data_IF_701546906967
#
_entry.id   IF_701546906967
#
_cell.length_a   1.000
_cell.length_b   1.000
_cell.length_c   1.000
_cell.angle_alpha   90.00
_cell.angle_beta   90.00
_cell.angle_gamma   90.00
#
_symmetry.space_group_name_H-M   'P 1'
#
loop_
_entity.id
_entity.type
_entity.pdbx_description
1 polymer ?
#
# COMPACT_ATOMS: atom_id res chain seq x y z
N UNK A 1 -25.84 23.24 -23.02
CA UNK A 1 -25.82 23.85 -24.52
C UNK A 1 -26.18 25.12 -24.80
N UNK A 2 -25.41 25.86 -24.38
CA UNK A 2 -25.63 27.44 -25.07
C UNK A 2 -24.23 28.42 -25.12
N UNK A 3 -23.50 28.34 -26.40
CA UNK A 3 -22.24 29.17 -26.85
C UNK A 3 -22.40 29.88 -26.75
N UNK A 4 -21.28 31.35 -26.04
CA UNK A 4 -20.99 32.26 -26.34
C UNK A 4 -19.85 32.43 -26.34
N UNK A 5 -19.14 32.55 -27.48
CA UNK A 5 -17.77 32.93 -27.76
C UNK A 5 -17.27 33.78 -27.33
N UNK A 6 -16.48 34.84 -26.36
CA UNK A 6 -15.25 35.78 -26.80
C UNK A 6 -14.11 35.11 -26.13
N UNK A 7 -13.01 35.29 -26.85
CA UNK A 7 -11.81 35.15 -26.85
C UNK A 7 -11.26 36.93 -26.62
N UNK A 8 -10.59 36.85 -25.49
CA UNK A 8 -9.29 37.75 -25.25
C UNK A 8 -7.90 37.13 -24.83
N UNK A 9 -7.01 37.03 -25.48
CA UNK A 9 -6.03 36.33 -24.98
C UNK A 9 -5.09 37.45 -23.88
N UNK A 10 -5.01 37.17 -22.93
CA UNK A 10 -4.21 38.10 -22.00
C UNK A 10 -2.56 37.33 -21.83
N UNK A 11 -1.98 37.35 -22.55
CA UNK A 11 -0.41 37.22 -22.35
C UNK A 11 0.29 37.67 -21.14
N UNK A 12 -0.26 36.80 -20.22
CA UNK A 12 1.01 37.30 -18.97
C UNK A 12 2.67 36.44 -18.98
N UNK A 13 3.67 37.14 -18.71
CA UNK A 13 4.80 36.53 -19.04
C UNK A 13 5.42 36.52 -17.68
N UNK A 14 5.49 35.19 -17.26
CA UNK A 14 6.14 34.57 -16.17
C UNK A 14 7.68 34.79 -16.25
N UNK A 15 8.30 36.01 -15.25
CA UNK A 15 9.52 36.02 -15.08
C UNK A 15 10.38 35.30 -13.78
N UNK A 16 11.39 34.24 -14.75
CA UNK A 16 11.90 33.31 -14.20
C UNK A 16 13.52 34.37 -13.40
N UNK A 17 13.54 34.11 -11.74
CA UNK A 17 14.36 34.64 -11.27
C UNK A 17 14.93 33.27 -10.96
N UNK A 18 16.10 32.97 -12.09
CA UNK A 18 17.14 31.80 -11.89
C UNK A 18 18.38 32.42 -10.97
N UNK A 19 18.39 32.32 -9.59
CA UNK A 19 19.70 32.02 -9.11
C UNK A 19 20.70 31.22 -9.52
N UNK A 20 21.98 31.44 -10.11
CA UNK A 20 22.81 30.19 -10.22
C UNK A 20 24.11 30.34 -9.31
N UNK A 21 24.18 29.41 -8.79
CA UNK A 21 25.56 29.20 -7.91
C UNK A 21 26.05 28.20 -8.46
N UNK A 22 27.93 28.37 -8.74
CA UNK A 22 28.24 27.72 -9.95
C UNK A 22 29.51 26.87 -8.71
N UNK A 23 29.71 25.92 -8.55
CA UNK A 23 30.86 25.19 -8.31
C UNK A 23 31.52 23.61 -8.88
N UNK A 24 32.19 23.86 -10.16
CA UNK A 24 33.04 22.35 -10.34
C UNK A 24 34.40 22.02 -9.42
N UNK A 25 34.12 20.47 -9.08
CA UNK A 25 35.67 19.78 -9.45
C UNK A 25 35.54 18.74 -9.78
N UNK A 26 35.84 18.04 -10.93
CA UNK A 26 36.54 16.53 -11.13
C UNK A 26 37.32 16.45 -9.90
N UNK A 27 37.83 14.60 -9.71
CA UNK A 27 38.93 14.21 -10.63
C UNK A 27 39.21 12.74 -9.84
N UNK A 28 39.52 12.25 -11.12
CA UNK A 28 39.86 10.41 -10.81
C UNK A 28 40.21 9.58 -10.23
N UNK A 29 38.96 8.77 -10.45
CA UNK A 29 39.45 6.80 -10.38
C UNK A 29 40.52 6.23 -9.40
N UNK A 30 39.93 4.82 -8.97
CA UNK A 30 40.26 3.34 -9.00
C UNK A 30 41.02 2.51 -8.09
N UNK A 31 40.91 1.42 -7.41
CA UNK A 31 41.55 0.84 -6.65
C UNK A 31 41.39 0.85 -5.52
N UNK A 32 41.43 -0.42 -4.47
CA UNK A 32 41.48 -1.78 -4.64
C UNK A 32 40.97 -2.41 -3.93
N UNK A 33 40.97 -3.91 -3.99
CA UNK A 33 40.29 -4.81 -3.31
C UNK A 33 41.17 -5.47 -1.87
N UNK A 34 40.17 -5.82 -1.45
CA UNK A 34 40.56 -6.81 0.09
C UNK A 34 39.50 -7.49 0.35
N UNK A 35 40.19 -8.64 0.96
CA UNK A 35 38.91 -10.26 1.67
C UNK A 35 39.32 -10.33 2.91
N UNK A 36 37.97 -10.68 3.56
CA UNK A 36 37.97 -10.58 4.85
C UNK A 36 36.35 -10.87 5.67
N UNK A 37 36.38 -12.08 5.61
CA UNK A 37 35.18 -13.01 6.87
C UNK A 37 36.03 -14.26 7.04
N UNK A 38 35.47 -14.88 8.08
CA UNK A 38 34.11 -14.86 9.07
C UNK A 38 34.24 -14.97 10.46
N UNK A 39 34.03 -16.20 10.96
CA UNK A 39 34.40 -16.16 12.31
C UNK A 39 33.90 -15.05 13.25
N UNK A 40 32.58 -15.07 13.75
CA UNK A 40 31.84 -15.93 14.41
C UNK A 40 32.28 -15.64 16.08
N UNK A 41 30.97 -15.55 16.89
CA UNK A 41 30.64 -16.77 18.40
C UNK A 41 30.30 -16.05 19.81
N UNK A 42 29.05 -16.74 20.23
CA UNK A 42 28.59 -16.72 21.70
C UNK A 42 28.45 -15.34 22.47
N UNK A 43 27.34 -15.67 22.67
CA UNK A 43 26.76 -15.49 24.42
C UNK A 43 27.44 -14.54 25.19
N UNK A 44 26.44 -13.48 26.21
CA UNK A 44 26.14 -13.41 27.42
C UNK A 44 25.00 -13.30 28.28
N UNK A 45 25.08 -13.37 29.43
CA UNK A 45 23.65 -13.69 30.31
C UNK A 45 23.89 -12.80 31.25
N UNK A 46 22.82 -12.21 31.62
CA UNK A 46 22.49 -12.00 33.14
C UNK A 46 21.18 -12.13 33.56
N UNK A 47 20.74 -11.99 34.77
CA UNK A 47 19.07 -11.87 34.95
C UNK A 47 19.07 -11.08 36.38
N UNK A 48 17.46 -10.78 36.34
CA UNK A 48 16.81 -10.38 38.18
C UNK A 48 17.00 -8.96 38.02
N UNK A 49 16.87 -8.00 39.14
CA UNK A 49 15.19 -7.91 39.58
C UNK A 49 14.82 -6.68 40.30
N UNK A 50 13.28 -6.64 40.59
CA UNK A 50 12.85 -6.17 41.80
C UNK A 50 12.99 -4.54 42.08
N UNK A 51 12.10 -3.55 42.42
CA UNK A 51 11.52 -3.26 43.60
C UNK A 51 12.07 -1.56 43.97
N UNK A 52 11.08 -0.62 44.14
CA UNK A 52 10.85 0.34 45.32
C UNK A 52 11.55 1.26 45.86
N UNK A 53 10.66 2.40 46.22
CA UNK A 53 10.72 3.30 46.40
C UNK A 53 11.29 4.79 46.30
N UNK A 54 11.24 6.34 46.41
CA UNK A 54 10.56 6.86 47.88
C UNK A 54 9.65 7.73 47.46
N UNK A 55 9.39 8.59 48.95
CA UNK A 55 7.80 9.51 48.69
C UNK A 55 8.46 10.95 48.49
N UNK A 56 7.32 11.67 48.15
CA UNK A 56 7.36 13.11 48.26
C UNK A 56 6.37 14.30 48.17
N UNK A 57 5.62 13.99 49.61
CA UNK A 57 4.69 14.83 50.40
C UNK A 57 5.00 16.17 50.66
N UNK A 58 4.54 17.45 50.22
CA UNK A 58 4.69 18.75 51.67
C UNK A 58 3.24 19.71 50.96
N UNK A 59 1.76 19.73 51.95
CA UNK A 59 0.65 20.47 52.33
C UNK A 59 2.02 21.75 53.12
N UNK A 60 0.61 22.77 52.95
CA UNK A 60 0.20 23.81 53.62
C UNK A 60 0.08 25.01 52.62
N UNK A 61 -0.89 26.04 53.36
CA UNK A 61 -0.50 27.55 53.41
C UNK A 61 -2.01 28.39 53.01
N UNK A 62 -3.12 28.20 53.38
CA UNK A 62 -4.05 29.30 53.43
C UNK A 62 -4.16 30.70 53.87
N UNK A 63 -5.01 31.96 52.94
CA UNK A 63 -5.11 32.76 54.39
C UNK A 63 -6.10 33.52 52.83
N UNK A 64 -7.42 33.98 53.98
CA UNK A 64 -8.58 35.01 52.81
C UNK A 64 -8.80 36.52 53.40
N UNK A 65 -8.84 37.05 52.50
CA UNK A 65 -9.52 38.71 52.62
C UNK A 65 -10.49 39.32 50.92
N UNK A 66 -10.81 39.93 50.73
CA UNK A 66 -12.52 39.94 51.92
C UNK A 66 -13.99 40.46 50.71
N UNK A 67 -14.82 40.94 51.00
CA UNK A 67 -15.97 40.77 49.89
C UNK A 67 -16.74 42.43 50.26
N UNK A 68 -16.61 42.89 49.50
CA UNK A 68 -17.44 44.52 49.50
C UNK A 68 -18.55 45.18 48.55
N UNK A 69 -19.94 44.68 48.04
CA UNK A 69 -20.62 45.00 47.58
C UNK A 69 -21.52 45.80 48.07
N UNK A 70 -22.34 47.40 47.31
CA UNK A 70 -23.32 47.69 47.18
C UNK A 70 -23.65 48.79 46.09
N UNK A 71 -24.75 48.44 45.57
CA UNK A 71 -25.90 49.33 46.02
C UNK A 71 -26.06 50.69 46.27
N UNK A 72 -26.54 52.00 45.68
CA UNK A 72 -28.12 52.19 44.75
C UNK A 72 -28.44 53.39 44.66
N UNK A 73 -28.99 53.35 42.90
CA UNK A 73 -30.53 54.20 43.04
C UNK A 73 -30.97 55.74 42.83
N UNK A 74 -31.27 56.27 42.42
CA UNK A 74 -31.80 57.72 42.50
C UNK A 74 -31.81 58.87 41.84
N UNK A 75 -31.98 60.03 41.35
CA UNK A 75 -33.41 60.13 40.43
C UNK A 75 -33.45 61.36 39.50
N UNK A 76 -33.84 61.80 38.75
CA UNK A 76 -34.72 62.48 37.61
C UNK A 76 -34.72 64.37 38.08
N UNK A 77 -34.60 65.53 37.52
CA UNK A 77 -34.99 66.78 37.64
C UNK A 77 -34.58 68.02 36.54
N UNK A 78 -35.82 68.16 36.14
CA UNK A 78 -35.55 69.51 34.89
C UNK A 78 -36.00 71.12 35.50
N UNK A 79 -35.94 72.01 35.25
CA UNK A 79 -35.95 72.28 33.92
C UNK A 79 -35.90 74.34 33.78
N UNK A 80 -35.47 75.14 32.36
CA UNK A 80 -36.21 76.09 32.59
C UNK A 80 -34.63 76.86 32.89
N UNK A 81 -34.54 78.48 32.37
CA UNK A 81 -34.58 79.12 31.18
C UNK A 81 -33.70 80.35 31.36
N UNK A 82 -33.03 81.16 30.46
CA UNK A 82 -33.76 82.09 29.20
C UNK A 82 -33.28 82.66 28.33
N UNK A 83 -33.33 83.12 27.18
CA UNK A 83 -32.71 84.69 26.12
C UNK A 83 -31.27 84.88 25.91
N UNK A 84 -30.90 84.75 24.76
CA UNK A 84 -31.50 85.50 23.70
C UNK A 84 -30.27 86.36 23.01
N UNK A 85 -29.73 86.03 21.77
CA UNK A 85 -29.53 87.18 20.90
C UNK A 85 -29.93 86.43 19.56
N UNK A 86 -30.22 87.29 18.10
CA UNK A 86 -30.00 87.12 17.32
C UNK A 86 -28.93 87.18 16.28
N UNK A 87 -28.38 86.44 15.52
CA UNK A 87 -28.45 87.07 13.82
C UNK A 87 -28.87 86.06 12.70
N UNK A 88 -28.89 86.90 11.54
CA UNK A 88 -29.70 86.24 10.41
C UNK A 88 -28.65 86.05 9.21
N UNK A 89 -28.01 84.62 8.68
CA UNK A 89 -27.70 84.57 7.64
C UNK A 89 -28.47 83.60 6.62
N UNK A 90 -28.42 83.51 5.73
CA UNK A 90 -28.98 82.45 4.82
C UNK A 90 -28.00 82.03 3.49
N UNK A 91 -27.52 80.96 3.63
CA UNK A 91 -27.26 79.93 2.37
C UNK A 91 -27.49 79.17 2.58
N UNK A 92 -28.04 78.23 2.59
CA UNK A 92 -28.92 77.14 1.77
C UNK A 92 -28.16 76.75 0.39
N UNK A 93 -27.29 75.92 0.32
CA UNK A 93 -26.97 74.92 -0.65
C UNK A 93 -26.00 73.91 0.43
N UNK A 94 -26.76 73.26 0.76
CA UNK A 94 -25.87 71.51 1.11
C UNK A 94 -25.51 70.94 0.21
N UNK A 95 -24.50 71.24 -0.89
CA UNK A 95 -23.62 69.66 -1.63
C UNK A 95 -23.28 68.70 -0.66
N UNK A 96 -24.35 67.87 0.31
CA UNK A 96 -23.84 66.23 0.41
C UNK A 96 -23.74 65.55 -0.65
N UNK A 97 -22.21 65.59 -1.25
CA UNK A 97 -22.11 65.02 -1.98
C UNK A 97 -22.41 63.26 -1.31
N UNK A 98 -23.11 62.73 -2.10
CA UNK A 98 -23.89 61.62 -1.51
C UNK A 98 -23.29 60.79 -2.36
N UNK A 99 -22.26 60.30 -2.07
CA UNK A 99 -21.41 58.87 -2.25
C UNK A 99 -22.36 57.91 -2.05
N UNK A 100 -23.07 57.47 -3.42
CA UNK A 100 -24.00 56.01 -3.41
C UNK A 100 -22.92 55.15 -3.85
N UNK A 101 -22.50 54.46 -2.68
CA UNK A 101 -21.62 53.60 -2.24
C UNK A 101 -23.10 52.28 -2.87
N UNK A 102 -22.88 51.98 -4.08
CA UNK A 102 -23.46 51.18 -4.61
C UNK A 102 -23.13 49.74 -3.93
N UNK A 103 -23.91 49.42 -3.15
CA UNK A 103 -23.92 47.98 -2.50
C UNK A 103 -24.09 47.10 -3.94
N UNK A 104 -22.86 46.79 -4.27
CA UNK A 104 -22.62 45.62 -5.53
C UNK A 104 -22.42 43.96 -4.08
N UNK A 105 -23.34 42.90 -4.41
CA UNK A 105 -22.95 42.02 -3.46
C UNK A 105 -21.55 41.62 -4.04
N UNK A 106 -21.01 40.84 -2.71
CA UNK A 106 -19.68 40.08 -2.98
C UNK A 106 -19.98 39.12 -4.65
N UNK A 107 -18.76 38.95 -5.41
CA UNK A 107 -19.11 38.18 -6.43
C UNK A 107 -18.38 36.67 -5.37
N UNK A 108 -18.90 35.40 -5.88
CA UNK A 108 -18.79 33.90 -5.12
C UNK A 108 -17.94 33.40 -5.93
N UNK A 109 -16.95 32.66 -4.82
CA UNK A 109 -16.37 31.40 -5.05
C UNK A 109 -17.12 29.79 -4.82
N UNK A 110 -16.69 29.28 -5.54
CA UNK A 110 -16.94 27.73 -4.78
C UNK A 110 -16.10 26.99 -3.75
N UNK A 111 -16.72 26.96 -2.91
CA UNK A 111 -15.27 26.08 -1.94
C UNK A 111 -15.92 24.52 -1.57
N UNK A 112 -15.26 23.14 -2.06
CA UNK A 112 -15.76 22.09 -1.49
C UNK A 112 -14.78 21.69 -0.59
N UNK A 113 -14.80 20.65 0.76
CA UNK A 113 -13.64 20.04 1.57
C UNK A 113 -13.65 19.04 1.63
N UNK A 114 -12.48 18.44 1.91
CA UNK A 114 -12.12 16.88 2.00
C UNK A 114 -11.51 16.74 3.60
N UNK A 115 -12.23 15.87 4.39
CA UNK A 115 -11.56 15.15 5.17
C UNK A 115 -10.37 14.07 5.17
N UNK A 116 -9.15 14.77 5.48
CA UNK A 116 -7.93 13.30 4.97
C UNK A 116 -7.32 13.36 6.05
N UNK A 117 -6.98 13.80 7.25
CA UNK A 117 -6.50 14.39 8.27
C UNK A 117 -6.04 13.02 9.51
N UNK A 118 -5.04 12.82 9.47
CA UNK A 118 -4.91 10.68 9.94
C UNK A 118 -5.46 11.44 11.69
N UNK A 119 -5.53 10.00 12.29
CA UNK A 119 -5.83 9.92 13.76
C UNK A 119 -6.86 11.56 14.10
N UNK A 120 -7.54 11.90 13.17
CA UNK A 120 -8.33 13.08 13.82
C UNK A 120 -9.52 12.32 13.85
N UNK A 121 -10.59 13.10 14.84
CA UNK A 121 -11.97 12.60 14.74
C UNK A 121 -12.47 12.69 13.87
N UNK A 122 -14.25 12.72 13.49
CA UNK A 122 -15.15 13.77 12.49
C UNK A 122 -14.66 15.36 13.18
N UNK A 123 -14.77 15.97 12.31
CA UNK A 123 -14.44 17.58 12.26
C UNK A 123 -15.66 18.28 11.74
N UNK A 124 -16.00 19.74 12.59
CA UNK A 124 -16.80 20.78 12.28
C UNK A 124 -15.69 22.03 11.79
N UNK A 125 -15.90 22.41 10.29
CA UNK A 125 -15.09 23.72 9.88
C UNK A 125 -15.85 24.71 9.98
N UNK A 126 -15.23 25.50 10.47
CA UNK A 126 -15.80 27.23 10.61
C UNK A 126 -15.25 28.26 9.63
N UNK A 127 -15.89 29.38 8.83
CA UNK A 127 -15.24 30.52 8.32
C UNK A 127 -15.78 31.49 8.82
N UNK A 128 -14.77 32.41 8.90
CA UNK A 128 -15.02 33.46 9.18
C UNK A 128 -15.37 33.99 10.96
N UNK A 129 -15.04 33.16 11.46
CA UNK A 129 -15.49 32.66 13.32
C UNK A 129 -16.38 32.99 13.45
N UNK A 130 -18.01 31.89 12.51
CA UNK A 130 -19.49 32.08 12.56
C UNK A 130 -19.47 31.66 13.71
N UNK A 131 -21.02 32.04 14.31
CA UNK A 131 -21.66 31.18 15.63
C UNK A 131 -22.12 29.68 15.41
N UNK A 132 -21.71 29.34 14.31
CA UNK A 132 -21.90 27.97 13.53
C UNK A 132 -21.32 27.32 12.14
N UNK A 133 -20.74 26.13 12.54
CA UNK A 133 -19.64 25.95 11.63
C UNK A 133 -20.76 25.40 10.07
N UNK A 134 -20.15 25.88 8.42
CA UNK A 134 -20.33 25.87 7.33
C UNK A 134 -20.45 24.32 7.28
N UNK A 135 -19.36 23.41 7.79
CA UNK A 135 -19.34 21.86 7.54
C UNK A 135 -19.94 21.18 9.12
N UNK A 136 -20.47 20.53 8.99
CA UNK A 136 -21.06 19.82 10.64
C UNK A 136 -20.78 18.19 10.55
N UNK A 137 -19.94 17.54 11.23
CA UNK A 137 -19.65 16.33 11.30
C UNK A 137 -18.92 15.51 10.22
N UNK A 138 -18.03 16.25 9.74
CA UNK A 138 -17.36 16.04 9.09
C UNK A 138 -16.79 14.50 8.83
N UNK A 139 -16.64 13.35 8.75
CA UNK A 139 -15.85 12.28 8.94
C UNK A 139 -14.32 12.02 8.06
N UNK A 140 -13.80 11.35 8.60
CA UNK A 140 -12.53 10.87 7.98
C UNK A 140 -12.56 10.24 6.47
N UNK A 141 -12.01 10.54 5.18
CA UNK A 141 -12.70 10.25 4.23
C UNK A 141 -13.21 10.47 3.45
N UNK A 142 -14.26 11.67 4.04
CA UNK A 142 -15.27 12.64 2.86
C UNK A 142 -15.33 13.42 2.80
N UNK A 143 -16.20 14.02 2.28
CA UNK A 143 -15.97 15.62 1.06
C UNK A 143 -17.44 16.26 1.27
N UNK A 144 -17.00 16.90 0.88
CA UNK A 144 -18.98 18.19 0.65
C UNK A 144 -18.63 18.50 -0.48
N UNK A 145 -20.11 18.82 -0.66
CA UNK A 145 -20.68 19.60 -2.14
C UNK A 145 -19.92 21.09 -2.19
N UNK A 146 -19.77 21.56 -2.88
CA UNK A 146 -19.42 23.11 -3.20
C UNK A 146 -20.28 23.75 -2.52
N UNK A 147 -20.12 24.86 -1.21
CA UNK A 147 -19.99 25.91 -0.76
C UNK A 147 -20.40 26.85 -0.99
N UNK A 148 -21.43 28.27 -1.51
CA UNK A 148 -20.77 29.33 -2.06
C UNK A 148 -20.63 30.51 -0.80
N UNK A 149 -19.01 31.03 -0.93
CA UNK A 149 -18.44 31.37 -0.10
C UNK A 149 -18.18 32.94 -0.56
N UNK A 150 -18.11 33.71 -0.53
CA UNK A 150 -17.84 35.26 -0.74
C UNK A 150 -16.35 35.35 -1.66
N UNK A 151 -16.08 36.48 -2.19
CA UNK A 151 -14.62 36.77 -2.46
C UNK A 151 -13.81 37.13 -1.63
N UNK A 152 -12.72 36.67 -1.30
CA UNK A 152 -11.78 37.44 -0.65
C UNK A 152 -11.43 36.73 0.31
N UNK A 153 -10.56 37.57 1.34
CA UNK A 153 -9.42 36.58 2.36
C UNK A 153 -10.65 35.87 3.66
N UNK A 154 -10.08 34.63 3.86
CA UNK A 154 -11.49 34.24 5.04
C UNK A 154 -10.40 33.06 5.84
N UNK A 155 -10.78 33.14 6.95
CA UNK A 155 -10.16 32.70 8.24
C UNK A 155 -11.15 30.65 8.08
N UNK A 156 -10.27 29.92 7.77
CA UNK A 156 -10.92 28.65 8.04
C UNK A 156 -10.56 28.11 9.11
N UNK A 157 -11.34 27.84 10.29
CA UNK A 157 -10.37 27.05 11.39
C UNK A 157 -11.75 25.29 11.52
N UNK A 158 -10.94 24.98 11.95
CA UNK A 158 -11.46 22.96 12.05
C UNK A 158 -11.54 22.56 13.61
N UNK A 159 -12.44 22.04 13.98
CA UNK A 159 -12.51 21.60 15.52
C UNK A 159 -12.89 20.22 15.42
N UNK A 160 -12.71 19.46 16.42
CA UNK A 160 -13.22 18.04 16.38
C UNK A 160 -14.92 18.40 16.59
N UNK A 161 -15.71 17.36 16.53
CA UNK A 161 -17.31 17.71 15.86
C UNK A 161 -17.85 18.29 17.58
N UNK A 162 -18.48 19.05 17.73
CA UNK A 162 -19.18 19.92 18.74
C UNK A 162 -18.35 20.71 19.79
N UNK A 163 -17.06 20.86 19.70
CA UNK A 163 -16.44 21.92 20.40
C UNK A 163 -16.26 23.33 19.76
N UNK A 164 -16.26 23.83 20.78
CA UNK A 164 -16.03 25.29 20.12
C UNK A 164 -15.08 25.72 19.49
N UNK A 165 -14.99 27.08 18.64
CA UNK A 165 -13.73 27.48 17.93
C UNK A 165 -12.73 28.00 18.72
N UNK A 166 -12.80 28.24 19.60
CA UNK A 166 -11.48 28.42 20.57
C UNK A 166 -10.65 27.25 20.83
N UNK A 167 -11.40 26.08 20.26
CA UNK A 167 -10.39 24.75 20.66
C UNK A 167 -10.17 23.85 19.27
N UNK A 168 -10.27 25.07 18.44
CA UNK A 168 -9.45 24.84 17.22
C UNK A 168 -8.28 24.60 17.11
N UNK A 169 -7.56 23.19 16.13
CA UNK A 169 -6.56 22.16 15.92
C UNK A 169 -5.86 23.21 14.72
N UNK A 170 -6.74 23.65 14.39
CA UNK A 170 -5.75 24.06 13.46
C UNK A 170 -6.79 25.64 12.41
N UNK A 171 -6.32 26.93 12.08
CA UNK A 171 -6.75 27.74 11.97
C UNK A 171 -5.92 28.59 10.76
N UNK A 172 -6.23 28.84 9.67
CA UNK A 172 -5.74 29.53 8.26
C UNK A 172 -6.74 30.22 7.77
N UNK A 173 -5.88 31.63 7.13
CA UNK A 173 -6.23 32.26 6.23
C UNK A 173 -5.65 31.94 4.64
N UNK A 174 -7.28 32.00 3.86
CA UNK A 174 -7.12 31.53 2.40
C UNK A 174 -7.68 32.45 1.83
N UNK A 175 -7.62 33.05 0.57
CA UNK A 175 -7.78 33.89 -0.63
C UNK A 175 -8.55 33.01 -1.32
N UNK A 176 -9.80 33.60 -1.33
CA UNK A 176 -11.05 33.08 -2.17
C UNK A 176 -11.26 33.93 -3.37
N UNK A 177 -10.82 33.80 -4.63
CA UNK A 177 -11.62 34.47 -5.93
C UNK A 177 -12.21 34.55 -6.40
N UNK A 178 -12.94 35.30 -6.84
CA UNK A 178 -15.02 35.57 -7.50
C UNK A 178 -14.79 34.36 -9.13
N UNK A 179 -15.78 33.87 -8.83
CA UNK A 179 -16.05 32.64 -10.13
C UNK A 179 -15.12 31.95 -10.28
N UNK A 180 -14.50 31.59 -9.40
CA UNK A 180 -13.37 30.47 -9.13
C UNK A 180 -14.24 29.00 -8.35
N UNK A 181 -13.36 27.78 -8.30
CA UNK A 181 -13.84 26.51 -7.79
C UNK A 181 -12.38 26.31 -6.95
N UNK A 182 -12.76 25.83 -5.90
CA UNK A 182 -11.32 25.32 -4.79
C UNK A 182 -11.93 23.83 -4.24
N UNK A 183 -11.11 22.67 -4.19
CA UNK A 183 -10.78 21.75 -3.65
C UNK A 183 -9.76 22.19 -2.54
N UNK A 184 -10.51 22.44 -1.20
CA UNK A 184 -9.62 22.16 0.37
C UNK A 184 -9.47 20.86 0.54
N UNK A 185 -8.55 20.38 1.16
CA UNK A 185 -8.14 19.06 1.49
C UNK A 185 -7.35 19.34 3.11
N UNK A 186 -7.74 18.68 4.21
CA UNK A 186 -6.96 18.73 5.54
C UNK A 186 -6.30 17.55 5.55
N UNK A 187 -5.05 17.51 6.14
CA UNK A 187 -4.00 16.27 5.49
C UNK A 187 -3.02 16.39 6.65
N UNK A 188 -1.88 15.58 6.62
CA UNK A 188 -1.24 15.06 7.82
C UNK A 188 -1.85 14.20 9.18
N UNK A 189 -1.34 13.98 9.94
CA UNK A 189 -1.66 13.70 11.25
C UNK A 189 -1.94 14.48 11.54
N UNK A 190 -2.97 14.84 12.78
CA UNK A 190 -3.57 15.68 13.77
C UNK A 190 -2.58 16.43 14.71
N UNK A 191 -1.63 16.03 14.82
CA UNK A 191 -0.68 16.51 15.63
C UNK A 191 0.23 18.04 14.79
N UNK A 192 -0.13 17.36 13.28
CA UNK A 192 0.84 18.74 12.36
C UNK A 192 -0.38 18.86 11.41
N UNK A 193 -1.77 18.91 11.66
CA UNK A 193 -2.45 19.26 10.49
C UNK A 193 -2.33 20.50 9.70
N UNK A 194 -2.33 20.18 8.60
CA UNK A 194 -2.53 20.90 7.32
C UNK A 194 -3.33 21.24 6.27
N UNK A 195 -3.68 22.02 5.32
CA UNK A 195 -4.48 22.05 4.33
C UNK A 195 -3.47 22.40 3.17
N UNK A 196 -4.05 22.58 2.39
CA UNK A 196 -3.89 22.51 1.28
C UNK A 196 -5.20 22.91 0.01
N UNK A 197 -5.24 23.90 -0.39
CA UNK A 197 -6.05 24.54 -1.25
C UNK A 197 -6.16 24.92 -2.96
N UNK A 198 -6.68 24.07 -3.34
CA UNK A 198 -6.57 23.65 -4.49
C UNK A 198 -7.29 24.17 -5.77
N UNK A 199 -7.47 24.82 -7.07
CA UNK A 199 -8.18 25.34 -7.80
C UNK A 199 -8.63 24.47 -8.98
N UNK A 200 -10.32 23.92 -9.14
CA UNK A 200 -10.60 23.29 -9.94
C UNK A 200 -10.62 23.74 -11.36
N UNK A 201 -9.00 23.24 -12.36
CA UNK A 201 -9.33 24.11 -13.56
C UNK A 201 -9.32 22.91 -14.49
N UNK A 202 -10.92 22.90 -14.87
CA UNK A 202 -11.33 21.79 -15.67
C UNK A 202 -10.80 22.32 -17.38
N UNK A 203 -10.44 23.41 -17.77
CA UNK A 203 -9.87 23.98 -18.88
C UNK A 203 -8.65 22.66 -19.93
N UNK A 204 -7.94 22.44 -19.01
CA UNK A 204 -7.19 21.05 -20.02
C UNK A 204 -7.99 19.88 -20.57
N UNK A 205 -8.72 19.57 -19.87
CA UNK A 205 -9.96 18.15 -19.94
C UNK A 205 -9.89 17.90 -21.65
N UNK A 206 -9.33 17.35 -22.63
CA UNK A 206 -9.64 16.65 -23.52
C UNK A 206 -10.85 15.61 -23.64
N UNK A 207 -11.75 15.31 -24.88
CA UNK A 207 -12.44 14.19 -25.40
C UNK A 207 -11.80 13.08 -24.93
N UNK A 208 -12.70 12.44 -24.46
CA UNK A 208 -12.16 10.93 -24.21
C UNK A 208 -11.19 10.46 -23.19
N UNK A 209 -10.97 11.73 -21.97
CA UNK A 209 -9.96 12.06 -20.64
C UNK A 209 -10.57 12.01 -19.85
N UNK A 210 -10.08 11.74 -18.48
CA UNK A 210 -10.15 12.30 -17.04
C UNK A 210 -9.05 13.61 -16.85
N UNK A 211 -9.00 14.29 -16.26
CA UNK A 211 -7.82 15.13 -15.60
C UNK A 211 -8.07 14.73 -14.18
N UNK A 212 -7.10 14.32 -13.36
CA UNK A 212 -6.65 13.53 -12.09
C UNK A 212 -5.67 15.33 -11.98
N UNK A 213 -6.21 15.58 -10.32
CA UNK A 213 -5.34 16.80 -10.22
C UNK A 213 -4.77 15.99 -8.65
N UNK A 214 -3.68 14.69 -8.67
CA UNK A 214 -3.00 14.08 -8.14
C UNK A 214 -2.03 14.95 -7.12
N UNK A 215 -2.56 14.45 -5.54
CA UNK A 215 -1.93 15.42 -4.71
C UNK A 215 -1.39 14.66 -3.53
N UNK A 216 -0.35 14.60 -3.01
CA UNK A 216 0.60 13.75 -2.13
C UNK A 216 0.03 14.22 -0.63
N UNK A 217 -0.33 13.27 -0.35
CA UNK A 217 -0.92 13.77 1.45
C UNK A 217 -0.82 12.48 2.29
N UNK A 218 -0.03 11.62 1.72
CA UNK A 218 0.62 10.67 2.35
C UNK A 218 2.05 11.17 3.74
N UNK A 219 1.90 11.53 5.11
CA UNK A 219 3.33 11.77 5.32
C UNK A 219 4.37 11.08 6.13
N UNK A 220 3.82 9.30 5.40
CA UNK A 220 5.00 8.77 5.57
C UNK A 220 5.57 8.16 4.62
N UNK A 221 4.91 8.72 3.54
CA UNK A 221 5.77 8.38 1.98
C UNK A 221 6.92 9.23 1.75
N UNK A 222 6.27 10.20 2.24
CA UNK A 222 7.96 10.78 1.79
C UNK A 222 6.99 11.60 0.28
N UNK A 223 8.44 11.66 -0.42
CA UNK A 223 8.48 11.83 -1.88
C UNK A 223 8.50 10.60 -2.83
N UNK A 224 7.11 10.95 -3.82
CA UNK A 224 6.84 9.60 -5.03
C UNK A 224 6.92 9.72 -6.16
N UNK A 225 7.51 8.99 -7.13
CA UNK A 225 6.62 8.74 -8.29
C UNK A 225 5.12 7.95 -8.52
N UNK A 226 4.63 8.11 -9.30
CA UNK A 226 3.55 7.89 -9.84
C UNK A 226 3.78 6.71 -11.25
N UNK A 227 3.41 6.23 -11.01
CA UNK A 227 3.59 5.11 -12.59
C UNK A 227 2.19 4.45 -13.19
N UNK A 228 2.17 4.16 -14.50
CA UNK A 228 0.90 3.48 -15.08
C UNK A 228 1.38 2.22 -15.12
N UNK A 229 0.93 0.90 -14.64
CA UNK A 229 1.51 0.19 -14.85
C UNK A 229 0.53 -0.84 -16.17
N UNK A 230 1.71 -0.94 -16.97
CA UNK A 230 1.42 -1.29 -18.39
C UNK A 230 2.63 -2.42 -18.63
N UNK A 231 2.53 -2.95 -19.75
CA UNK A 231 3.98 -3.73 -20.24
C UNK A 231 4.21 -2.50 -21.89
N UNK A 232 5.22 -1.83 -21.46
CA UNK A 232 5.84 -2.14 -19.86
C UNK A 232 5.60 -0.35 -19.29
N UNK A 233 5.56 -0.59 -18.01
CA UNK A 233 5.52 0.36 -17.33
C UNK A 233 5.76 1.95 -17.52
N UNK A 234 5.18 3.19 -17.35
CA UNK A 234 5.38 4.35 -17.61
C UNK A 234 5.11 5.33 -16.68
N UNK A 235 6.10 6.39 -16.62
CA UNK A 235 6.15 7.38 -15.24
C UNK A 235 5.15 8.63 -15.80
N UNK A 236 4.30 8.45 -14.69
CA UNK A 236 3.35 9.87 -14.98
C UNK A 236 3.77 11.16 -14.45
N UNK A 237 4.12 11.03 -13.12
CA UNK A 237 4.25 12.26 -12.12
C UNK A 237 5.75 11.51 -11.93
N UNK A 238 6.74 12.80 -11.63
CA UNK A 238 8.19 12.49 -11.23
C UNK A 238 8.53 13.90 -10.16
N UNK A 239 8.64 12.93 -8.96
CA UNK A 239 9.12 13.56 -7.64
C UNK A 239 7.96 14.00 -7.23
N UNK A 240 6.75 13.75 -6.41
CA UNK A 240 5.75 14.41 -5.49
C UNK A 240 6.45 14.89 -4.51
N UNK A 241 6.70 15.56 -3.94
CA UNK A 241 6.88 16.04 -2.93
C UNK A 241 5.93 15.48 -2.02
N UNK A 242 5.65 15.23 -0.61
CA UNK A 242 4.77 15.59 0.44
C UNK A 242 3.88 16.92 0.59
N UNK A 243 2.82 17.54 0.41
CA UNK A 243 1.95 18.32 0.22
C UNK A 243 1.96 19.35 -1.18
N UNK A 244 2.72 18.43 -2.23
CA UNK A 244 2.86 18.89 -3.35
C UNK A 244 1.05 18.46 -4.34
N UNK A 245 1.04 18.94 -5.68
CA UNK A 245 0.19 18.52 -6.83
C UNK A 245 0.87 18.55 -7.68
N UNK A 246 0.26 17.42 -8.92
CA UNK A 246 0.39 17.67 -10.30
C UNK A 246 -1.06 17.16 -11.04
N UNK A 247 -1.06 17.73 -12.36
CA UNK A 247 -1.96 17.44 -13.02
C UNK A 247 -1.70 16.21 -13.81
N UNK A 248 -2.65 15.11 -14.03
CA UNK A 248 -2.84 13.85 -14.71
C UNK A 248 -3.37 13.29 -15.69
N UNK A 249 -3.42 13.58 -16.87
CA UNK A 249 -4.39 13.50 -18.12
C UNK A 249 -4.07 12.01 -18.36
N UNK A 250 -5.45 11.03 -18.17
CA UNK A 250 -5.21 9.83 -18.37
C UNK A 250 -7.10 8.98 -19.32
N UNK A 251 -6.83 8.43 -20.27
CA UNK A 251 -7.72 7.74 -20.64
C UNK A 251 -9.23 7.83 -19.82
N UNK A 252 -10.58 7.48 -20.33
CA UNK A 252 -11.73 6.60 -19.72
C UNK A 252 -11.45 5.25 -19.67
N UNK A 253 -11.85 4.94 -18.16
CA UNK A 253 -12.01 3.45 -17.83
C UNK A 253 -11.24 3.34 -16.58
N UNK A 254 -11.24 1.89 -16.20
CA UNK A 254 -9.81 1.77 -15.00
C UNK A 254 -8.98 1.61 -15.54
N UNK A 255 -8.14 1.41 -14.40
CA UNK A 255 -6.43 1.99 -14.93
C UNK A 255 -5.26 1.51 -13.67
N UNK A 256 -4.28 0.89 -13.63
CA UNK A 256 -3.74 0.47 -12.84
C UNK A 256 -2.18 1.22 -12.47
N UNK A 257 -2.20 1.96 -11.15
CA UNK A 257 -1.50 2.69 -10.91
C UNK A 257 -0.76 2.49 -9.69
N UNK A 258 1.21 2.73 -9.85
CA UNK A 258 1.84 2.38 -9.46
C UNK A 258 2.21 3.72 -8.36
N UNK A 259 2.91 3.69 -6.97
CA UNK A 259 3.78 4.66 -6.49
C UNK A 259 4.92 3.99 -5.99
N UNK A 260 6.14 4.48 -6.33
CA UNK A 260 7.18 4.14 -6.61
C UNK A 260 7.89 5.25 -5.06
N UNK A 261 8.36 4.28 -3.95
CA UNK A 261 8.49 5.66 -2.49
C UNK A 261 10.25 5.81 -2.28
N UNK A 262 11.22 4.62 -3.24
CA UNK A 262 12.33 4.68 -2.68
C UNK A 262 13.33 5.22 -4.16
N UNK A 263 13.40 5.16 -5.57
CA UNK A 263 13.67 5.98 -6.87
C UNK A 263 14.19 4.48 -7.35
N UNK A 264 13.95 3.39 -6.73
CA UNK A 264 14.79 2.49 -7.94
C UNK A 264 13.71 1.71 -8.72
N UNK A 265 12.78 2.80 -9.85
CA UNK A 265 11.92 2.21 -10.77
C UNK A 265 11.03 1.53 -10.53
N UNK A 266 10.58 0.77 -9.47
CA UNK A 266 10.09 -0.71 -9.23
C UNK A 266 8.83 0.12 -8.17
N UNK A 267 7.49 0.07 -8.07
CA UNK A 267 6.27 0.69 -7.16
C UNK A 267 6.00 0.24 -6.45
N UNK A 268 6.36 0.14 -4.85
CA UNK A 268 6.21 -0.28 -3.64
C UNK A 268 4.45 -0.41 -3.50
N UNK A 269 3.79 0.12 -4.09
CA UNK A 269 2.01 0.43 -3.72
C UNK A 269 1.65 0.26 -5.16
N UNK A 270 0.67 -0.36 -5.70
CA UNK A 270 -0.27 -0.70 -6.71
C UNK A 270 -1.64 -0.31 -6.07
N UNK A 271 -2.81 -0.01 -6.98
CA UNK A 271 -3.89 0.07 -7.24
C UNK A 271 -4.27 0.16 -8.42
N UNK A 272 -5.43 -0.93 -7.86
CA UNK A 272 -6.68 -0.82 -9.20
C UNK A 272 -7.97 -0.02 -9.16
N UNK A 273 -7.23 1.47 -9.89
CA UNK A 273 -8.19 2.63 -10.21
C UNK A 273 -9.52 2.17 -10.79
N UNK A 274 -10.95 2.20 -10.51
CA UNK A 274 -11.54 1.92 -11.25
C UNK A 274 -11.99 2.93 -12.66
N UNK A 275 -13.44 2.80 -13.33
CA UNK A 275 -13.91 3.32 -14.06
C UNK A 275 -14.73 4.82 -13.47
N UNK A 276 -13.91 5.72 -13.40
CA UNK A 276 -14.65 7.33 -12.54
C UNK A 276 -14.87 7.95 -13.09
N UNK A 277 -15.37 7.51 -14.64
CA UNK A 277 -16.06 8.21 -15.21
C UNK A 277 -15.30 9.02 -16.75
N UNK A 278 -15.67 10.25 -17.24
CA UNK A 278 -15.29 10.80 -18.24
C UNK A 278 -15.64 12.23 -18.65
N UNK A 279 -14.88 13.04 -19.21
CA UNK A 279 -14.87 14.46 -19.13
C UNK A 279 -14.87 15.45 -18.14
N UNK A 280 -14.19 14.58 -17.16
CA UNK A 280 -14.15 15.28 -15.41
C UNK A 280 -13.24 15.84 -14.85
N UNK A 281 -12.79 16.26 -14.06
CA UNK A 281 -11.87 16.82 -12.50
C UNK A 281 -12.24 16.05 -11.99
N UNK A 282 -11.00 14.99 -11.07
CA UNK A 282 -11.22 14.96 -9.87
C UNK A 282 -9.31 14.82 -9.07
N UNK A 283 -9.83 15.35 -8.06
CA UNK A 283 -8.90 15.50 -7.09
C UNK A 283 -8.60 13.99 -6.73
N UNK A 284 -7.36 13.59 -6.73
CA UNK A 284 -6.87 12.65 -6.63
C UNK A 284 -5.51 12.44 -4.94
N UNK A 285 -6.09 12.14 -4.12
CA UNK A 285 -5.07 12.84 -3.13
C UNK A 285 -4.60 10.94 -2.33
N UNK A 286 -3.64 10.74 -2.51
CA UNK A 286 -2.35 9.90 -1.91
C UNK A 286 -2.25 10.05 -0.38
N UNK A 287 -2.82 9.44 0.01
CA UNK A 287 -2.88 9.34 1.91
C UNK A 287 -2.52 7.77 2.36
N UNK A 288 -2.22 7.62 3.83
CA UNK A 288 -2.25 6.27 4.05
C UNK A 288 -3.67 6.17 5.52
N UNK A 289 -3.96 4.81 6.03
CA UNK A 289 -4.74 4.59 6.79
C UNK A 289 -4.31 4.85 7.84
N UNK A 290 -5.29 5.24 8.91
CA UNK A 290 -4.94 5.76 10.55
C UNK A 290 -4.17 4.74 11.13
N UNK A 291 -3.38 5.09 11.48
CA UNK A 291 -2.38 4.29 12.43
C UNK A 291 -1.24 3.77 12.01
N UNK A 292 -1.04 4.71 10.38
CA UNK A 292 0.05 3.84 10.05
C UNK A 292 -0.01 2.37 8.84
N UNK A 293 -1.50 2.42 8.74
CA UNK A 293 -2.11 1.50 7.99
C UNK A 293 -1.83 1.48 6.68
N UNK A 294 -2.28 0.50 4.86
CA UNK A 294 -1.53 0.87 3.98
C UNK A 294 -1.92 2.11 3.47
N UNK A 295 -1.22 2.19 2.10
CA UNK A 295 -1.61 3.45 1.69
C UNK A 295 -2.75 3.20 0.70
N UNK A 296 -3.47 4.57 0.36
CA UNK A 296 -4.88 4.65 -0.02
C UNK A 296 -4.85 5.91 -0.71
N UNK A 297 -5.58 5.58 -2.24
CA UNK A 297 -6.19 6.93 -2.44
C UNK A 297 -7.74 8.11 -2.56
N UNK A 298 -7.79 8.69 -2.26
CA UNK A 298 -9.25 8.94 -2.45
C UNK A 298 -9.22 10.07 -3.37
N UNK A 299 -10.30 9.83 -4.18
CA UNK A 299 -10.94 10.49 -5.42
C UNK A 299 -12.38 11.11 -5.32
N UNK A 300 -11.70 12.52 -4.57
CA UNK A 300 -12.90 13.48 -4.87
C UNK A 300 -13.20 13.89 -5.87
N UNK A 301 -14.68 13.63 -5.97
CA UNK A 301 -15.67 13.87 -7.47
C UNK A 301 -16.37 14.88 -7.04
N UNK A 302 -16.28 15.81 -8.34
CA UNK A 302 -17.17 17.35 -8.33
C UNK A 302 -18.69 17.73 -7.42
N UNK A 303 -19.46 16.00 -7.28
CA UNK A 303 -20.77 15.96 -6.73
C UNK A 303 -20.01 15.64 -5.22
N UNK A 304 -18.94 16.42 -4.50
CA UNK A 304 -18.52 16.15 -3.01
C UNK A 304 -18.68 14.47 -2.31
N UNK A 305 -19.00 13.49 -3.44
CA UNK A 305 -18.29 12.26 -3.03
C UNK A 305 -17.07 11.92 -3.26
N UNK A 306 -16.44 10.75 -2.16
CA UNK A 306 -15.51 10.37 -2.14
C UNK A 306 -15.63 8.74 -2.29
N UNK A 307 -14.46 8.65 -3.43
CA UNK A 307 -14.31 6.82 -3.81
C UNK A 307 -12.92 6.65 -2.72
N UNK A 308 -12.70 6.10 -1.83
CA UNK A 308 -11.49 5.48 -0.86
C UNK A 308 -11.12 4.21 -2.18
N UNK A 309 -9.64 4.19 -2.96
CA UNK A 309 -9.04 3.26 -3.55
C UNK A 309 -8.39 2.70 -3.03
N UNK A 310 -8.34 1.50 -1.94
CA UNK A 310 -7.07 1.24 -1.42
C UNK A 310 -5.89 0.46 -2.40
N UNK A 311 -4.69 0.75 -1.49
CA UNK A 311 -3.63 -0.42 -2.49
C UNK A 311 -4.09 -1.90 -2.17
N UNK A 312 -3.72 -1.99 -3.66
CA UNK A 312 -3.52 -3.49 -3.36
C UNK A 312 -2.97 -4.64 -2.65
N UNK A 313 -3.61 -5.23 -2.14
CA UNK A 313 -3.35 -6.66 -1.43
C UNK A 313 -3.48 -7.56 -1.40
N UNK A 314 -2.38 -8.48 -1.63
CA UNK A 314 -2.24 -10.03 -1.44
C UNK A 314 -3.60 -11.22 -0.19
N UNK A 315 -4.44 -11.51 -0.99
CA UNK A 315 -5.17 -12.23 0.13
C UNK A 315 -6.77 -11.42 -0.01
N UNK A 316 -6.87 -10.55 -0.63
CA UNK A 316 -8.44 -10.09 -1.22
C UNK A 316 -9.35 -10.60 -1.78
N UNK A 317 -9.16 -11.70 -2.77
CA UNK A 317 -9.93 -12.17 -3.69
C UNK A 317 -10.00 -11.77 -4.86
N UNK A 318 -9.13 -10.50 -5.41
CA UNK A 318 -9.43 -10.31 -7.00
C UNK A 318 -7.74 -10.08 -7.45
N UNK A 319 -7.44 -11.32 -8.34
CA UNK A 319 -5.93 -11.16 -8.72
C UNK A 319 -5.38 -10.11 -9.52
N UNK A 320 -4.52 -9.23 -8.42
CA UNK A 320 -3.92 -8.21 -9.02
C UNK A 320 -3.05 -7.10 -9.61
N UNK A 321 -2.31 -6.44 -10.39
CA UNK A 321 -0.96 -6.28 -10.86
C UNK A 321 0.59 -6.48 -10.25
N UNK A 322 1.13 -7.78 -10.06
CA UNK A 322 2.68 -7.89 -10.27
C UNK A 322 1.90 -9.31 -8.97
N UNK A 323 0.77 -9.76 -9.13
CA UNK A 323 0.25 -11.20 -8.65
C UNK A 323 0.49 -11.99 -9.48
N UNK A 324 1.15 -14.04 -9.00
CA UNK A 324 0.56 -14.59 -9.61
C UNK A 324 -0.46 -15.52 -9.44
N UNK A 325 -0.84 -15.11 -8.27
CA UNK A 325 -1.77 -15.97 -7.67
C UNK A 325 -2.58 -14.92 -6.38
N UNK A 326 -3.86 -14.71 -5.95
CA UNK A 326 -3.69 -14.26 -4.81
C UNK A 326 -4.95 -15.19 -3.78
N UNK A 327 -4.18 -15.76 -2.38
CA UNK A 327 -4.81 -16.47 -1.41
C UNK A 327 -4.68 -17.95 -1.86
N UNK A 328 -5.09 -18.33 -3.48
CA UNK A 328 -5.28 -19.69 -3.95
C UNK A 328 -4.75 -19.33 -5.33
N UNK A 329 -4.24 -20.45 -5.91
CA UNK A 329 -3.82 -20.21 -7.17
C UNK A 329 -4.82 -20.49 -8.12
N UNK A 330 -4.85 -20.17 -9.28
CA UNK A 330 -5.76 -19.34 -10.40
C UNK A 330 -6.30 -21.05 -11.14
N UNK A 331 -6.97 -21.59 -11.30
CA UNK A 331 -7.98 -22.42 -12.23
C UNK A 331 -7.00 -23.15 -13.58
N UNK A 332 -6.31 -22.21 -13.80
CA UNK A 332 -5.58 -22.76 -14.89
C UNK A 332 -4.19 -22.70 -14.41
N UNK A 333 -3.66 -22.51 -13.12
CA UNK A 333 -1.87 -22.81 -12.91
C UNK A 333 -2.19 -24.05 -12.22
N UNK A 334 -1.04 -24.77 -12.44
CA UNK A 334 -0.65 -25.91 -11.80
C UNK A 334 0.77 -26.47 -11.60
N UNK A 335 1.07 -27.08 -11.28
CA UNK A 335 2.78 -27.77 -11.08
C UNK A 335 3.32 -28.22 -12.53
N UNK A 336 2.01 -28.74 -13.41
CA UNK A 336 2.10 -29.84 -14.78
C UNK A 336 2.18 -28.35 -15.90
N UNK A 337 1.52 -27.19 -15.75
CA UNK A 337 1.41 -25.82 -16.56
C UNK A 337 2.42 -25.75 -15.75
N UNK A 338 3.31 -25.12 -15.08
CA UNK A 338 5.02 -25.05 -14.90
C UNK A 338 6.20 -25.58 -14.99
N UNK A 339 5.34 -26.82 -15.67
CA UNK A 339 6.43 -27.92 -16.33
C UNK A 339 7.51 -29.14 -15.70
N UNK A 340 6.56 -28.94 -13.79
CA UNK A 340 6.95 -30.52 -13.31
C UNK A 340 5.22 -31.37 -13.52
N UNK A 341 6.12 -32.79 -13.12
CA UNK A 341 5.07 -34.06 -13.38
C UNK A 341 4.42 -33.85 -12.24
N UNK A 342 4.45 -33.37 -10.87
CA UNK A 342 2.95 -34.14 -10.11
C UNK A 342 3.26 -32.80 -8.98
N UNK A 343 2.71 -32.90 -7.96
CA UNK A 343 2.76 -32.06 -6.73
C UNK A 343 1.58 -31.43 -6.70
N UNK A 344 2.06 -30.22 -5.51
CA UNK A 344 0.87 -29.55 -5.42
C UNK A 344 1.56 -27.81 -4.96
N UNK A 345 1.03 -27.05 -5.85
CA UNK A 345 1.51 -25.68 -6.60
C UNK A 345 0.49 -24.68 -6.11
N UNK A 346 1.18 -23.67 -5.09
CA UNK A 346 0.46 -23.13 -3.43
C UNK A 346 0.74 -21.61 -3.87
N UNK A 347 0.22 -20.44 -3.40
CA UNK A 347 -0.16 -19.45 -3.27
C UNK A 347 1.04 -18.83 -2.06
N UNK A 348 1.93 -17.84 -2.30
CA UNK A 348 2.66 -18.05 -0.63
C UNK A 348 1.91 -16.50 -0.39
N UNK A 349 2.48 -15.58 0.62
CA UNK A 349 1.65 -15.08 1.87
C UNK A 349 2.38 -13.36 1.11
N UNK A 350 3.01 -13.94 -0.31
CA UNK A 350 3.34 -12.61 -1.11
C UNK A 350 2.98 -12.77 -2.06
N UNK A 351 1.87 -13.40 -3.24
CA UNK A 351 1.17 -13.30 -4.00
C UNK A 351 2.18 -14.19 -5.19
N UNK A 352 3.21 -14.75 -5.00
CA UNK A 352 4.13 -15.55 -5.82
C UNK A 352 3.62 -17.08 -5.95
N UNK A 353 3.59 -17.40 -6.93
CA UNK A 353 3.30 -19.15 -7.12
C UNK A 353 4.69 -19.81 -5.93
N UNK A 354 3.93 -20.37 -5.46
CA UNK A 354 5.08 -21.40 -4.43
C UNK A 354 4.84 -22.85 -4.98
N UNK A 355 6.23 -23.25 -5.87
CA UNK A 355 6.61 -24.43 -6.44
C UNK A 355 7.16 -25.29 -5.89
N UNK A 356 7.23 -25.03 -4.75
CA UNK A 356 8.24 -26.08 -3.78
C UNK A 356 7.85 -27.29 -3.34
N UNK A 357 6.63 -27.15 -3.72
CA UNK A 357 5.49 -28.77 -3.43
C UNK A 357 4.97 -29.02 -4.51
N UNK A 358 6.17 -28.79 -5.87
CA UNK A 358 6.13 -29.27 -7.18
C UNK A 358 7.49 -29.87 -7.66
N UNK A 359 7.16 -31.16 -7.80
CA UNK A 359 8.54 -32.15 -8.14
C UNK A 359 8.54 -32.70 -9.91
N UNK A 360 9.67 -33.25 -9.96
CA UNK A 360 9.74 -33.96 -11.33
C UNK A 360 10.64 -35.36 -11.96
N UNK A 361 9.15 -36.01 -12.39
CA UNK A 361 10.27 -37.31 -12.83
C UNK A 361 11.29 -37.50 -13.87
N UNK A 362 12.44 -37.80 -13.20
CA UNK A 362 13.37 -38.18 -13.81
C UNK A 362 14.59 -37.44 -13.71
N UNK A 363 15.04 -37.08 -12.53
CA UNK A 363 16.24 -35.80 -11.71
C UNK A 363 17.15 -36.43 -11.29
N UNK A 364 16.75 -37.71 -11.02
CA UNK A 364 17.67 -38.84 -9.51
C UNK A 364 17.40 -38.08 -8.04
N UNK A 365 16.29 -37.87 -7.62
CA UNK A 365 16.03 -37.45 -6.81
C UNK A 365 14.58 -38.03 -6.32
N UNK A 366 13.93 -39.03 -5.40
CA UNK A 366 13.12 -39.08 -4.91
C UNK A 366 12.53 -38.10 -3.76
N UNK A 367 11.29 -37.53 -4.37
CA UNK A 367 10.52 -36.63 -3.72
C UNK A 367 9.56 -36.51 -3.66
N UNK A 368 8.37 -35.29 -2.86
CA UNK A 368 7.30 -35.35 -2.74
C UNK A 368 6.71 -36.66 -2.57
N UNK A 369 5.70 -36.97 -3.55
CA UNK A 369 4.87 -38.48 -3.59
C UNK A 369 5.40 -39.43 -4.50
N UNK A 370 6.60 -39.20 -5.08
CA UNK A 370 7.44 -40.27 -5.53
C UNK A 370 7.42 -41.71 -4.72
N UNK A 371 7.46 -42.85 -5.76
CA UNK A 371 7.92 -44.08 -5.59
C UNK A 371 9.03 -44.88 -5.94
N UNK A 372 9.23 -43.89 -7.69
CA UNK A 372 10.90 -44.28 -8.24
C UNK A 372 10.42 -42.60 -9.08
N UNK A 373 12.06 -42.64 -9.56
CA UNK A 373 12.34 -41.97 -10.10
C UNK A 373 13.25 -42.43 -10.85
N UNK A 374 12.39 -42.15 -12.27
CA UNK A 374 13.14 -43.16 -13.64
C UNK A 374 13.57 -44.31 -13.81
N UNK A 375 13.63 -44.97 -14.66
CA UNK A 375 14.00 -46.30 -14.68
C UNK A 375 15.07 -46.65 -13.57
N UNK A 376 14.75 -47.56 -12.97
CA UNK A 376 16.07 -47.91 -12.00
C UNK A 376 16.28 -49.24 -12.05
N UNK A 377 17.88 -49.48 -11.17
CA UNK A 377 18.30 -50.91 -11.34
C UNK A 377 17.63 -51.36 -10.19
N UNK A 378 16.93 -52.78 -10.54
CA UNK A 378 16.46 -53.53 -9.46
C UNK A 378 17.16 -53.54 -8.15
N UNK A 379 18.71 -53.49 -8.17
CA UNK A 379 19.56 -53.78 -7.08
C UNK A 379 19.37 -52.37 -6.16
N UNK A 380 19.37 -51.09 -6.82
CA UNK A 380 19.08 -49.80 -5.97
C UNK A 380 17.64 -49.74 -5.15
N UNK A 381 16.43 -50.63 -6.07
CA UNK A 381 15.12 -50.88 -5.61
C UNK A 381 15.58 -52.12 -4.27
N UNK A 382 15.91 -53.22 -4.58
CA UNK A 382 15.91 -54.01 -3.14
C UNK A 382 17.14 -55.05 -3.54
N UNK A 383 18.63 -54.46 -2.91
CA UNK A 383 19.48 -55.37 -2.98
C UNK A 383 19.54 -56.70 -2.39
N UNK A 384 18.85 -57.19 -1.28
CA UNK A 384 18.62 -58.44 -0.35
C UNK A 384 17.42 -59.59 -1.51
N UNK A 385 16.99 -58.73 -2.16
CA UNK A 385 16.26 -59.84 -3.24
C UNK A 385 16.72 -59.70 -4.77
N UNK A 386 16.76 -59.07 -5.37
CA UNK A 386 17.56 -58.53 -6.51
C UNK A 386 19.29 -58.25 -7.08
N UNK A 387 19.93 -58.64 -8.13
CA UNK A 387 21.29 -58.17 -8.34
C UNK A 387 20.97 -57.94 -9.90
N UNK A 388 19.68 -58.40 -11.08
CA UNK A 388 20.15 -58.00 -12.06
C UNK A 388 18.91 -57.55 -12.26
N UNK A 389 18.64 -56.64 -13.70
CA UNK A 389 17.43 -56.36 -14.16
C UNK A 389 17.27 -54.52 -14.26
N UNK A 390 16.19 -54.47 -15.25
CA UNK A 390 15.82 -52.71 -14.83
C UNK A 390 14.07 -53.01 -14.28
N UNK A 391 13.74 -51.94 -12.99
CA UNK A 391 12.67 -51.74 -13.16
C UNK A 391 12.28 -50.68 -13.96
N UNK A 392 11.17 -50.68 -14.95
CA UNK A 392 10.50 -49.66 -15.18
C UNK A 392 9.58 -48.52 -14.38
N UNK A 393 9.88 -47.39 -14.80
CA UNK A 393 9.38 -46.28 -13.71
C UNK A 393 8.15 -45.83 -14.49
N UNK A 394 6.65 -45.63 -14.27
CA UNK A 394 5.39 -45.00 -14.82
C UNK A 394 5.11 -44.67 -13.93
N UNK A 395 5.26 -43.61 -14.73
CA UNK A 395 4.67 -42.08 -14.22
C UNK A 395 4.77 -41.76 -12.65
N UNK A 396 5.80 -41.96 -12.33
CA UNK A 396 6.91 -42.01 -11.00
C UNK A 396 6.13 -42.37 -9.84
N UNK A 397 4.74 -42.99 -10.25
CA UNK A 397 3.95 -43.46 -8.82
C UNK A 397 4.00 -44.96 -8.72
N UNK A 398 4.34 -45.69 -9.76
CA UNK A 398 4.54 -47.03 -9.92
C UNK A 398 5.95 -47.64 -10.45
N UNK A 399 6.28 -48.53 -9.62
CA UNK A 399 7.44 -49.43 -10.26
C UNK A 399 7.37 -50.41 -10.72
N UNK A 400 7.44 -51.13 -11.87
CA UNK A 400 7.20 -52.44 -12.49
C UNK A 400 8.45 -52.95 -12.16
N UNK A 401 9.05 -54.01 -11.42
CA UNK A 401 9.93 -54.76 -11.15
C UNK A 401 9.60 -56.62 -11.66
N UNK A 402 8.96 -56.80 -13.27
CA UNK A 402 8.79 -57.34 -13.89
C UNK A 402 9.79 -58.35 -14.62
N UNK A 403 11.22 -57.29 -14.85
CA UNK A 403 12.63 -57.74 -15.67
C UNK A 403 13.53 -57.79 -14.27
N UNK A 404 13.06 -57.73 -13.32
CA UNK A 404 13.94 -57.70 -12.09
C UNK A 404 14.77 -59.46 -11.61
N UNK A 405 15.57 -60.11 -11.24
CA UNK A 405 15.63 -61.15 -11.12
C UNK A 405 17.03 -61.17 -10.37
N UNK A 406 17.09 -62.35 -9.28
CA UNK A 406 18.04 -62.55 -8.25
C UNK A 406 19.59 -63.02 -8.84
N UNK A 407 19.07 -63.31 -10.36
CA UNK A 407 20.56 -63.01 -10.91
C UNK A 407 21.05 -64.77 -11.38
N UNK A 408 22.35 -65.05 -10.90
CA UNK A 408 23.43 -66.35 -10.99
C UNK A 408 22.55 -67.42 -9.93
N UNK A 409 21.91 -66.69 -9.26
CA UNK A 409 21.03 -67.80 -8.22
C UNK A 409 19.86 -68.79 -9.41
N UNK A 410 19.21 -68.20 -10.03
CA UNK A 410 18.47 -68.51 -11.27
C UNK A 410 19.18 -69.45 -12.08
N UNK A 411 20.29 -69.92 -12.11
CA UNK A 411 20.85 -70.39 -12.86
C UNK A 411 22.49 -71.47 -12.45
N UNK A 412 22.50 -72.18 -12.96
CA UNK A 412 23.60 -73.41 -12.85
C UNK A 412 25.20 -73.13 -12.96
N UNK A 413 26.36 -73.23 -11.51
CA UNK A 413 26.71 -72.94 -11.89
C UNK A 413 28.46 -73.47 -11.07
N UNK A 414 29.15 -72.56 -10.42
CA UNK A 414 30.25 -73.32 -9.79
C UNK A 414 29.60 -73.79 -8.05
N UNK A 415 30.02 -73.43 -7.40
CA UNK A 415 30.06 -73.34 -5.64
C UNK A 415 29.81 -72.18 -5.34
N UNK A 416 28.30 -71.64 -4.61
CA UNK A 416 28.38 -70.64 -4.41
C UNK A 416 27.81 -69.27 -5.69
N UNK A 417 27.74 -69.98 -6.69
CA UNK A 417 26.89 -68.80 -8.24
C UNK A 417 25.71 -68.07 -8.13
N UNK A 418 25.70 -67.32 -6.89
CA UNK A 418 24.43 -66.59 -6.49
C UNK A 418 24.87 -65.33 -5.97
N UNK A 419 24.36 -64.64 -6.15
CA UNK A 419 24.76 -62.87 -6.26
C UNK A 419 24.45 -62.22 -5.34
N UNK A 420 22.75 -62.54 -4.82
CA UNK A 420 22.06 -62.06 -3.88
C UNK A 420 22.44 -63.54 -2.70
N UNK A 421 23.06 -62.58 -1.58
CA UNK A 421 23.71 -62.98 -0.29
C UNK A 421 23.02 -63.50 0.34
N UNK A 422 21.46 -63.16 0.76
CA UNK A 422 20.35 -63.71 1.16
C UNK A 422 19.79 -65.06 1.12
N UNK A 423 19.72 -65.11 -0.51
CA UNK A 423 19.68 -66.56 -0.99
C UNK A 423 20.80 -67.21 -1.05
N UNK A 424 21.87 -66.99 -1.12
CA UNK A 424 23.17 -67.95 -1.31
C UNK A 424 22.85 -68.09 0.50
N UNK A 425 22.92 -67.78 1.29
CA UNK A 425 23.29 -68.18 2.57
C UNK A 425 21.94 -69.03 3.36
N UNK A 426 20.52 -68.50 3.06
CA UNK A 426 19.65 -69.66 2.74
C UNK A 426 19.59 -71.16 2.43
N UNK A 427 20.64 -71.06 0.92
CA UNK A 427 20.42 -72.34 0.40
C UNK A 427 21.62 -73.23 1.08
N UNK A 428 22.52 -72.42 1.29
CA UNK A 428 23.61 -72.85 1.77
C UNK A 428 23.24 -73.71 3.44
N UNK A 429 22.58 -73.08 4.16
CA UNK A 429 21.83 -73.61 5.15
C UNK A 429 20.86 -74.82 5.02
N UNK A 430 20.27 -75.13 3.85
CA UNK A 430 19.33 -76.33 3.79
C UNK A 430 20.26 -77.64 3.04
N UNK A 431 21.49 -77.32 1.62
CA UNK A 431 22.05 -77.99 1.28
C UNK A 431 23.57 -77.54 1.32
N UNK A 432 24.86 -77.93 1.80
CA UNK A 432 26.20 -77.71 1.84
C UNK A 432 26.38 -78.13 0.61
N UNK A 433 26.02 -78.47 -0.14
CA UNK A 433 26.66 -78.97 -1.37
C UNK A 433 27.06 -77.57 -2.46
N UNK A 434 25.98 -77.45 -2.79
CA UNK A 434 25.55 -75.64 -3.45
C UNK A 434 26.76 -74.92 -2.98
N UNK A 435 27.09 -74.88 -2.05
CA UNK A 435 28.12 -73.92 -1.11
C UNK A 435 29.13 -74.57 -0.79
N UNK A 436 29.95 -75.30 -1.46
CA UNK A 436 31.04 -76.21 -1.41
C UNK A 436 31.53 -77.28 -2.58
N UNK A 437 30.57 -77.45 -3.51
CA UNK A 437 31.07 -78.50 -4.85
C UNK A 437 30.12 -77.60 -6.08
N UNK A 438 28.66 -77.20 -6.17
CA UNK A 438 28.45 -77.05 -7.12
C UNK A 438 27.56 -76.35 -7.29
N UNK A 439 26.78 -74.85 -7.80
CA UNK A 439 25.15 -74.61 -7.79
C UNK A 439 24.74 -75.15 -8.72
N UNK A 440 23.90 -76.45 -8.59
CA UNK A 440 22.96 -77.39 -9.75
C UNK A 440 21.80 -77.13 -9.40
N UNK A 441 20.95 -78.06 -10.88
CA UNK A 441 19.55 -77.53 -10.68
C UNK A 441 18.56 -77.92 -9.33
N UNK A 442 19.05 -78.43 -8.58
CA UNK A 442 19.01 -79.08 -7.45
C UNK A 442 19.15 -77.42 -6.31
N UNK A 443 20.03 -76.65 -6.50
CA UNK A 443 20.53 -75.46 -5.87
C UNK A 443 19.74 -74.46 -6.64
N UNK A 444 19.42 -74.60 -7.57
CA UNK A 444 18.27 -73.28 -8.33
C UNK A 444 16.64 -73.44 -7.57
N UNK A 445 16.42 -75.37 -7.41
CA UNK A 445 14.91 -75.05 -6.97
C UNK A 445 15.20 -74.95 -5.41
N UNK A 446 15.87 -74.86 -4.76
CA UNK A 446 16.03 -74.63 -3.26
C UNK A 446 15.93 -72.85 -3.08
N UNK A 447 16.55 -72.31 -4.16
CA UNK A 447 16.81 -70.93 -4.26
C UNK A 447 15.44 -70.38 -4.68
N UNK A 448 14.34 -70.98 -5.46
CA UNK A 448 13.19 -70.23 -5.64
C UNK A 448 12.39 -71.17 -4.76
N UNK A 449 11.86 -72.03 -4.59
CA UNK A 449 10.95 -72.59 -3.65
C UNK A 449 11.19 -72.73 -2.19
N UNK A 450 12.30 -72.28 -2.06
CA UNK A 450 12.72 -71.90 -0.08
C UNK A 450 13.13 -71.37 0.40
N UNK A 451 14.33 -70.89 -0.72
CA UNK A 451 14.74 -69.51 -0.29
C UNK A 451 14.65 -68.22 -0.87
N UNK A 452 13.14 -68.21 -1.99
CA UNK A 452 12.68 -66.78 -2.11
C UNK A 452 13.57 -65.56 -3.39
N UNK A 453 14.35 -66.82 -4.68
CA UNK A 453 14.95 -66.21 -5.05
C UNK A 453 13.68 -65.73 -6.33
N UNK A 454 13.97 -64.61 -6.68
CA UNK A 454 12.79 -64.14 -7.92
C UNK A 454 13.67 -64.18 -9.82
N UNK A 455 12.72 -65.25 -9.89
CA UNK A 455 13.73 -66.15 -11.36
C UNK A 455 12.49 -66.03 -12.73
N UNK A 456 12.94 -64.83 -13.61
CA UNK A 456 12.19 -64.77 -15.00
C UNK A 456 11.78 -66.38 -15.68
#
# INVERSE_FOLDING_TARGET
MYRSNHRLPLTIGVCVFGFAAFACSDDTTTNTDDVGTPETDSSGTDSESSTDDDIGETDSGSTETDSGSTETETDSGSTETDSGSTDTDTDTDTDTDTSETTDVPPEMAMLRVLHAGLDAPNVDIYIDDADAPAVSDLPFQSGTNYLEVPEGMHTVSITATGQPIEDAVLSVEVELAAQTMYSAAAYDYLASLSVMLLVDDDSAIEADTVLFQVSNAAPDLGQVDMWQLADPPVLLVENLDFGATAPLLAPVGAMDLGIDVDDDEVPDHTFSVPDLGAEILIDLYLTTESGGAPALMLAHMPDGSVVPIPADVCGDGELQWGEDCDGAVPDDQSCETLGFNFGTLACSDTCALDSTSCSTCGDAVIEGEEICDGDQSCAEIDPEIYSSGSATCSECTTTDTSECSSGTCCSTGDASSCDVQAVLDCVCALDSFCCNNGWDSICVGEATDDCGAICP
#
